data_IF_618341598411
#
_entry.id   IF_618341598411
#
_cell.length_a   1.000
_cell.length_b   1.000
_cell.length_c   1.000
_cell.angle_alpha   90.00
_cell.angle_beta   90.00
_cell.angle_gamma   90.00
#
_symmetry.space_group_name_H-M   'P 1'
#
loop_
_entity.id
_entity.type
_entity.pdbx_description
1 polymer ?
#
# COMPACT_ATOMS: atom_id res chain seq x y z
N UNK A 1 2.38 14.34 -0.16
CA UNK A 1 1.29 13.97 -0.53
C UNK A 1 -0.23 14.26 0.21
N UNK A 2 -0.75 14.87 -1.05
CA UNK A 2 -1.91 16.03 -0.31
C UNK A 2 -3.31 15.01 -0.77
N UNK A 3 -3.28 13.75 -1.32
CA UNK A 3 -4.26 12.83 -2.11
C UNK A 3 -4.43 11.75 -0.67
N UNK A 4 -3.92 11.97 0.62
CA UNK A 4 -4.27 10.61 1.40
C UNK A 4 -6.11 10.61 1.56
N UNK A 5 -6.04 9.07 1.39
CA UNK A 5 -7.70 8.69 1.64
C UNK A 5 -7.76 9.30 3.04
N UNK A 6 -8.99 9.93 3.17
CA UNK A 6 -9.56 10.19 4.54
C UNK A 6 -10.67 8.66 5.36
N UNK A 7 -10.85 8.11 4.28
CA UNK A 7 -12.21 7.11 4.89
C UNK A 7 -10.92 5.27 5.11
N UNK A 8 -10.06 5.83 4.60
CA UNK A 8 -8.90 4.43 4.43
C UNK A 8 -9.01 3.93 6.27
N UNK A 9 -9.54 2.92 6.67
CA UNK A 9 -8.81 2.11 7.93
C UNK A 9 -9.04 0.82 7.93
N UNK A 10 -8.11 0.07 9.26
CA UNK A 10 -7.63 -1.24 9.40
C UNK A 10 -8.35 -1.37 10.43
N UNK A 11 -9.05 -2.77 10.11
CA UNK A 11 -10.15 -3.24 11.20
C UNK A 11 -10.03 -4.82 11.04
N UNK A 12 -9.24 -5.22 12.60
CA UNK A 12 -8.75 -6.47 12.32
C UNK A 12 -7.46 -6.63 11.65
N UNK A 13 -7.24 -7.10 10.91
CA UNK A 13 -6.33 -7.64 9.37
C UNK A 13 -6.72 -7.63 8.17
N UNK A 14 -8.22 -6.57 8.29
CA UNK A 14 -8.59 -5.99 7.06
C UNK A 14 -8.52 -4.77 6.65
N UNK A 15 -8.23 -4.11 5.56
CA UNK A 15 -8.19 -2.41 5.18
C UNK A 15 -9.67 -2.09 4.58
N UNK A 16 -10.44 -0.74 4.94
CA UNK A 16 -11.43 -1.15 4.58
C UNK A 16 -11.56 0.59 4.44
N UNK A 17 -12.77 0.62 3.30
CA UNK A 17 -12.47 2.30 3.02
C UNK A 17 -12.97 2.13 1.49
N UNK A 18 -13.05 3.44 0.80
CA UNK A 18 -13.48 3.80 -0.84
C UNK A 18 -11.42 3.60 -1.27
N UNK A 19 -10.99 3.01 -2.73
CA UNK A 19 -9.79 3.49 -3.32
C UNK A 19 -10.52 4.37 -4.30
N UNK A 20 -9.63 5.64 -4.19
CA UNK A 20 -9.37 6.86 -5.26
C UNK A 20 -9.18 5.99 -6.46
N UNK A 21 -10.45 6.56 -7.56
CA UNK A 21 -9.72 6.21 -8.89
C UNK A 21 -9.68 7.42 -9.54
N UNK A 22 -8.58 7.05 -10.28
CA UNK A 22 -7.73 8.56 -10.86
C UNK A 22 -8.05 7.97 -12.51
N UNK A 23 -8.28 9.01 -13.35
CA UNK A 23 -8.49 9.03 -15.22
C UNK A 23 -7.39 9.25 -15.21
N UNK A 24 -7.37 9.32 -16.65
CA UNK A 24 -6.25 10.10 -17.91
C UNK A 24 -5.73 11.29 -17.31
N UNK A 25 -6.62 12.34 -16.85
CA UNK A 25 -5.97 13.76 -15.98
C UNK A 25 -5.20 14.30 -15.12
N UNK A 26 -5.03 13.10 -14.41
CA UNK A 26 -4.33 12.93 -12.80
C UNK A 26 -2.90 12.89 -13.01
N UNK A 27 -2.12 13.11 -11.58
CA UNK A 27 -0.55 13.36 -12.09
C UNK A 27 -0.27 11.99 -11.71
N UNK A 28 -1.13 10.86 -10.68
CA UNK A 28 -0.82 9.71 -10.49
C UNK A 28 -0.98 8.56 -11.62
N UNK A 29 -2.00 8.69 -12.83
CA UNK A 29 -1.92 8.44 -13.83
C UNK A 29 -0.63 8.78 -14.90
N UNK A 30 -0.23 9.49 -15.25
CA UNK A 30 0.73 10.02 -15.79
C UNK A 30 2.08 9.35 -15.34
N UNK A 31 2.29 8.40 -14.01
CA UNK A 31 3.55 7.79 -13.65
C UNK A 31 2.56 6.40 -13.60
N UNK A 32 1.71 6.26 -13.29
CA UNK A 32 0.98 4.53 -12.75
C UNK A 32 -0.26 4.29 -13.92
N UNK A 33 -0.47 5.07 -14.90
CA UNK A 33 -1.55 4.43 -15.49
C UNK A 33 -2.73 4.67 -14.65
N UNK A 34 -4.02 4.92 -15.89
CA UNK A 34 -5.76 4.50 -15.49
C UNK A 34 -5.92 3.43 -14.02
N UNK A 35 -6.47 4.00 -13.04
CA UNK A 35 -7.08 3.09 -11.99
C UNK A 35 -7.73 3.18 -11.11
N UNK A 36 -7.40 2.27 -9.87
CA UNK A 36 -7.64 2.20 -8.54
C UNK A 36 -6.83 2.24 -7.68
N UNK A 37 -6.14 3.46 -6.77
CA UNK A 37 -5.15 3.33 -6.20
C UNK A 37 -5.65 3.97 -4.50
N UNK A 38 -4.88 3.11 -3.55
CA UNK A 38 -4.83 3.34 -2.21
C UNK A 38 -3.68 3.92 -1.71
N UNK A 39 -3.87 5.46 -1.15
CA UNK A 39 -3.47 6.30 -0.58
C UNK A 39 -3.51 6.47 0.89
N UNK A 40 -2.94 5.97 1.66
CA UNK A 40 -2.70 6.03 3.08
C UNK A 40 -1.21 6.10 4.15
N UNK A 41 -1.60 6.87 5.63
CA UNK A 41 -0.90 7.29 6.00
C UNK A 41 -0.73 5.78 7.05
N UNK A 42 0.73 5.24 7.53
CA UNK A 42 1.64 3.60 7.67
C UNK A 42 1.20 4.39 9.27
N UNK A 43 0.35 3.93 9.68
CA UNK A 43 0.78 3.52 11.36
C UNK A 43 1.04 2.67 12.31
N UNK A 44 1.55 3.08 13.86
CA UNK A 44 2.04 2.23 14.70
C UNK A 44 3.29 2.10 14.16
N UNK A 45 4.15 2.96 13.66
CA UNK A 45 5.75 2.90 13.57
C UNK A 45 6.26 3.40 14.38
N UNK A 46 6.80 3.29 15.45
CA UNK A 46 7.57 3.58 16.38
C UNK A 46 8.94 3.94 16.22
N UNK A 47 9.30 4.65 16.88
CA UNK A 47 10.89 5.47 16.88
C UNK A 47 11.98 4.59 16.74
N UNK A 48 11.80 3.37 17.60
CA UNK A 48 12.35 2.22 17.80
C UNK A 48 13.01 1.32 16.11
N UNK A 49 12.16 1.42 15.61
CA UNK A 49 11.78 1.21 14.23
C UNK A 49 13.45 1.55 13.34
N UNK A 50 13.76 0.38 12.97
CA UNK A 50 14.93 0.96 12.02
C UNK A 50 15.01 0.52 10.75
N UNK A 51 13.82 -0.31 10.12
CA UNK A 51 13.48 -0.55 8.77
C UNK A 51 12.04 -0.41 9.08
N UNK A 52 11.26 0.00 8.10
CA UNK A 52 9.76 -0.50 7.82
C UNK A 52 9.49 -0.43 6.21
N UNK A 53 9.34 -1.60 5.95
CA UNK A 53 9.21 -1.63 4.33
C UNK A 53 7.31 -1.78 4.53
N UNK A 54 6.49 -1.28 3.19
CA UNK A 54 5.31 -1.32 2.94
C UNK A 54 5.29 -1.50 1.52
N UNK A 55 4.41 -2.73 1.05
CA UNK A 55 3.63 -2.58 -0.22
C UNK A 55 3.02 -3.76 -0.47
N UNK A 56 2.39 -4.52 -1.48
CA UNK A 56 1.20 -5.11 -1.57
C UNK A 56 1.87 -6.61 -2.28
N UNK A 57 1.08 -7.24 -1.72
CA UNK A 57 1.46 -9.05 -1.97
C UNK A 57 0.27 -9.89 -2.99
N UNK A 58 0.26 -9.98 -3.71
CA UNK A 58 1.34 -9.86 -4.99
C UNK A 58 1.47 -8.78 -5.46
N UNK A 59 2.61 -8.26 -5.64
CA UNK A 59 3.26 -7.34 -6.95
C UNK A 59 2.74 -7.34 -8.05
N UNK A 60 2.50 -6.56 -8.74
CA UNK A 60 2.47 -6.00 -10.03
C UNK A 60 3.31 -5.01 -10.94
N UNK A 61 3.52 -5.50 -11.91
CA UNK A 61 4.64 -4.63 -12.31
C UNK A 61 4.32 -2.92 -12.99
N UNK A 62 3.43 -3.07 -11.87
CA UNK A 62 2.27 -1.74 -12.35
C UNK A 62 0.94 -1.75 -13.14
N UNK A 63 0.16 -0.67 -13.76
CA UNK A 63 -1.38 -0.81 -14.45
C UNK A 63 -1.30 -2.22 -15.06
N UNK A 64 -2.29 -2.78 -15.18
CA UNK A 64 -2.20 -4.10 -16.27
C UNK A 64 -1.02 -4.66 -16.48
N UNK A 65 -0.20 -4.92 -15.15
CA UNK A 65 0.36 -6.27 -15.15
C UNK A 65 0.00 -7.29 -14.58
N UNK A 66 0.45 -8.38 -15.61
CA UNK A 66 -0.64 -9.32 -15.19
C UNK A 66 0.38 -10.96 -14.65
N UNK A 67 1.51 -10.47 -14.39
CA UNK A 67 2.34 -11.52 -13.59
C UNK A 67 2.50 -11.39 -12.26
N UNK A 68 1.80 -11.90 -11.48
CA UNK A 68 2.09 -11.68 -10.10
C UNK A 68 3.50 -12.30 -9.43
N UNK A 69 4.19 -11.24 -8.86
CA UNK A 69 5.43 -11.59 -8.21
C UNK A 69 4.60 -11.51 -6.86
N UNK A 70 5.18 -12.95 -6.06
CA UNK A 70 4.66 -13.34 -4.74
C UNK A 70 6.41 -12.97 -3.76
N UNK A 71 6.97 -12.39 -4.06
CA UNK A 71 7.87 -12.03 -2.75
C UNK A 71 8.09 -10.61 -1.99
N UNK A 72 8.92 -10.14 -1.63
CA UNK A 72 8.72 -8.51 -0.86
C UNK A 72 9.44 -8.24 -1.57
N UNK A 73 9.68 -8.18 -3.12
CA UNK A 73 10.40 -7.33 -3.71
C UNK A 73 9.99 -6.21 -4.34
N UNK A 74 8.43 -5.79 -3.97
CA UNK A 74 7.35 -4.95 -4.40
C UNK A 74 7.54 -4.19 -3.06
N UNK A 75 7.95 -4.52 -1.88
CA UNK A 75 8.21 -3.93 -0.67
C UNK A 75 8.74 -2.06 -1.18
N UNK A 76 8.77 -1.11 -0.45
CA UNK A 76 9.18 0.44 -0.35
C UNK A 76 9.49 0.41 0.82
N UNK A 77 10.95 0.99 1.37
CA UNK A 77 11.55 1.44 2.40
C UNK A 77 10.55 2.87 2.63
N UNK A 78 10.29 3.23 4.23
CA UNK A 78 10.08 4.73 3.95
C UNK A 78 10.11 4.99 5.66
N UNK A 79 10.90 4.34 6.40
CA UNK A 79 11.99 4.71 7.29
C UNK A 79 12.26 6.20 7.27
N UNK A 80 12.88 6.54 6.42
CA UNK A 80 12.98 7.84 5.98
C UNK A 80 11.85 9.11 5.62
N UNK A 81 10.58 8.95 5.55
CA UNK A 81 9.46 9.61 5.13
C UNK A 81 8.84 9.57 6.50
N UNK A 82 9.11 11.18 6.72
CA UNK A 82 8.55 12.17 8.30
C UNK A 82 6.95 11.57 8.43
N UNK A 83 6.39 11.84 7.37
CA UNK A 83 4.71 11.96 6.96
C UNK A 83 4.31 9.71 6.99
N UNK A 84 5.26 9.27 6.58
CA UNK A 84 4.66 7.96 6.36
C UNK A 84 3.70 7.54 5.70
N UNK A 85 3.93 7.93 4.93
CA UNK A 85 3.05 8.11 3.77
C UNK A 85 3.56 6.98 3.01
N UNK A 86 2.14 6.27 2.23
CA UNK A 86 2.15 5.10 1.14
C UNK A 86 1.24 5.15 0.04
N UNK A 87 1.70 4.94 -0.68
CA UNK A 87 0.68 5.18 -2.19
C UNK A 87 0.80 3.48 -2.99
N UNK A 88 -0.08 3.24 -3.42
CA UNK A 88 -0.06 1.80 -4.23
C UNK A 88 -1.09 1.69 -5.23
N UNK A 89 -1.30 0.94 -6.51
CA UNK A 89 -1.76 0.84 -7.89
C UNK A 89 -2.19 -0.42 -7.07
N UNK A 90 -3.73 -0.81 -6.85
CA UNK A 90 -4.84 -1.80 -6.72
C UNK A 90 -4.80 -2.52 -8.18
N UNK A 91 -4.18 -3.89 -8.36
CA UNK A 91 -4.87 -4.51 -9.60
C UNK A 91 -5.87 -5.39 -9.60
N UNK A 92 -5.64 -6.25 -8.10
CA UNK A 92 -6.60 -6.86 -7.72
C UNK A 92 -6.99 -7.02 -6.29
N UNK A 93 -7.80 -6.11 -5.72
CA UNK A 93 -8.17 -6.07 -4.45
C UNK A 93 -8.52 -7.18 -3.30
N UNK A 94 -9.14 -8.53 -4.12
CA UNK A 94 -9.37 -9.62 -3.45
C UNK A 94 -8.42 -10.63 -3.29
N UNK A 95 -7.23 -10.67 -4.64
CA UNK A 95 -6.06 -11.72 -4.18
C UNK A 95 -4.68 -10.78 -3.87
N UNK A 96 -5.16 -9.34 -3.82
CA UNK A 96 -3.86 -8.52 -3.14
C UNK A 96 -3.96 -8.57 -1.66
N UNK A 97 -2.80 -8.47 -1.30
CA UNK A 97 -2.79 -8.34 0.27
C UNK A 97 -1.99 -6.87 0.41
N UNK A 98 -1.68 -5.69 1.48
CA UNK A 98 -0.85 -4.68 2.04
C UNK A 98 -0.21 -5.67 3.24
N UNK A 99 1.24 -5.62 3.02
CA UNK A 99 2.25 -6.24 3.94
C UNK A 99 2.69 -4.72 4.52
N UNK A 100 3.10 -5.12 5.54
CA UNK A 100 3.85 -4.39 6.24
C UNK A 100 5.36 -4.66 7.26
N UNK A 101 6.45 -4.54 6.66
CA UNK A 101 7.73 -5.51 7.91
C UNK A 101 8.33 -4.08 8.07
N UNK A 102 8.20 -4.77 9.43
CA UNK A 102 9.33 -3.65 10.45
C UNK A 102 10.32 -4.55 11.35
N UNK A 103 10.99 -3.60 11.37
CA UNK A 103 11.97 -4.32 12.23
C UNK A 103 12.86 -3.15 13.18
N UNK A 104 13.30 -3.58 14.36
CA UNK A 104 14.05 -2.48 15.27
C UNK A 104 15.70 -3.18 15.24
N UNK A 105 16.21 -3.71 14.62
CA UNK A 105 17.40 -4.47 14.76
C UNK A 105 17.41 -5.69 15.58
N UNK A 106 16.57 -6.26 16.00
CA UNK A 106 16.47 -7.17 16.97
C UNK A 106 15.61 -8.02 16.60
N UNK A 107 14.37 -7.85 16.55
CA UNK A 107 13.39 -8.39 15.89
C UNK A 107 12.22 -8.21 14.83
N UNK A 108 11.96 -8.81 13.86
CA UNK A 108 11.04 -8.44 12.84
C UNK A 108 9.87 -9.17 12.47
N UNK A 109 8.46 -7.70 12.56
CA UNK A 109 7.30 -7.66 12.32
C UNK A 109 6.77 -7.76 11.47
N UNK A 110 6.32 -8.69 10.77
CA UNK A 110 5.73 -8.87 9.64
C UNK A 110 3.96 -8.83 10.15
N UNK A 111 3.33 -7.87 9.30
CA UNK A 111 1.58 -8.10 9.30
C UNK A 111 1.14 -7.90 7.69
N UNK A 112 0.11 -8.51 7.18
CA UNK A 112 -0.32 -8.86 6.25
C UNK A 112 -2.00 -8.18 6.34
N UNK A 113 -2.43 -7.24 5.76
CA UNK A 113 -3.65 -6.70 5.65
C UNK A 113 -4.35 -7.16 4.43
N UNK A 114 -5.93 -7.84 4.71
CA UNK A 114 -6.83 -8.00 3.01
C UNK A 114 -7.35 -6.71 2.91
N UNK A 115 -6.95 -6.47 1.22
CA UNK A 115 -7.84 -5.71 0.82
C UNK A 115 -9.27 -5.60 0.42
N UNK A 116 -10.08 -7.35 0.48
CA UNK A 116 -11.48 -7.33 0.05
C UNK A 116 -12.63 -6.55 0.24
N UNK A 117 -11.92 -5.95 1.19
CA UNK A 117 -12.95 -4.80 1.55
C UNK A 117 -13.30 -3.52 1.43
N UNK A 118 -12.03 -3.17 0.45
CA UNK A 118 -12.29 -1.77 -0.32
C UNK A 118 -13.10 -1.88 -1.21
N UNK A 119 -14.14 -0.65 -1.28
CA UNK A 119 -14.39 -0.61 -2.28
C UNK A 119 -13.72 0.34 -3.55
N UNK A 120 -14.27 0.12 -4.80
CA UNK A 120 -13.90 1.14 -5.80
C UNK A 120 -14.52 2.13 -5.99
N UNK A 121 -14.36 3.32 -6.48
CA UNK A 121 -15.04 4.80 -6.98
C UNK A 121 -14.96 4.16 -8.41
#
# INVERSE_FOLDING_TARGET
>A
MSDLQSDISVVGNAVTGTLKHYDTSSALVDYWGEGNFLAMKVLGITEDMTSVKVGLRPTYGGPGGTTPIDDDSGLVEISDDEDKNFAAYINDKDTQKLIIVATDGTATLRKEYDLSMLVCE
#
